data_IF_713045450426
#
_entry.id   IF_713045450426
#
_cell.length_a   1.000
_cell.length_b   1.000
_cell.length_c   1.000
_cell.angle_alpha   90.00
_cell.angle_beta   90.00
_cell.angle_gamma   90.00
#
_symmetry.space_group_name_H-M   'P 1'
#
loop_
_entity.id
_entity.type
_entity.pdbx_description
1 polymer ?
#
# COMPACT_ATOMS: atom_id res chain seq x y z
N UNK A 1 8.61 -8.25 -14.16
CA UNK A 1 9.55 -8.05 -13.44
C UNK A 1 8.89 -8.13 -12.01
N UNK A 2 9.25 -8.95 -10.87
CA UNK A 2 9.16 -8.92 -9.78
C UNK A 2 9.74 -9.32 -8.43
N UNK A 3 11.17 -10.04 -9.01
CA UNK A 3 11.76 -10.37 -8.03
C UNK A 3 12.71 -9.47 -6.83
N UNK A 4 12.40 -8.04 -7.65
CA UNK A 4 12.96 -7.02 -7.04
C UNK A 4 12.56 -6.38 -5.61
N UNK A 5 10.79 -6.79 -6.19
CA UNK A 5 9.69 -6.29 -5.51
C UNK A 5 9.60 -7.60 -3.94
N UNK A 6 9.45 -8.42 -4.42
CA UNK A 6 9.75 -9.64 -3.53
C UNK A 6 10.89 -9.95 -2.69
N UNK A 7 12.03 -8.89 -2.99
CA UNK A 7 13.35 -9.32 -2.42
C UNK A 7 13.14 -8.03 -1.30
N UNK A 8 12.84 -7.04 -1.69
CA UNK A 8 12.67 -6.06 -0.94
C UNK A 8 11.31 -5.39 0.20
N UNK A 9 10.31 -6.21 -0.27
CA UNK A 9 9.23 -6.42 1.07
C UNK A 9 9.31 -8.14 1.84
N UNK A 10 10.58 -8.67 1.63
CA UNK A 10 10.82 -9.54 2.38
C UNK A 10 11.54 -9.54 3.26
N UNK A 11 12.70 -8.85 3.13
CA UNK A 11 13.60 -7.95 4.03
C UNK A 11 12.64 -7.14 4.93
N UNK A 12 11.88 -5.76 4.37
CA UNK A 12 11.22 -4.82 4.92
C UNK A 12 10.40 -5.61 6.23
N UNK A 13 9.44 -6.20 5.34
CA UNK A 13 8.38 -7.35 6.28
C UNK A 13 9.32 -8.18 7.74
N UNK A 14 10.12 -8.62 7.52
CA UNK A 14 10.95 -9.30 7.92
C UNK A 14 11.94 -8.06 8.99
N UNK A 15 12.09 -7.17 9.12
CA UNK A 15 11.95 -5.99 9.99
C UNK A 15 11.30 -5.68 11.06
N UNK A 16 10.41 -5.36 10.45
CA UNK A 16 8.91 -4.84 11.12
C UNK A 16 8.21 -5.99 11.87
N UNK A 17 8.80 -7.17 11.44
CA UNK A 17 8.20 -8.39 12.58
C UNK A 17 9.34 -8.49 13.78
N UNK A 18 10.61 -8.33 13.42
CA UNK A 18 11.53 -8.21 14.35
C UNK A 18 11.57 -7.03 15.39
N UNK A 19 10.95 -5.94 15.08
CA UNK A 19 10.43 -5.00 15.90
C UNK A 19 8.94 -5.15 16.31
N UNK A 20 8.54 -6.32 16.71
CA UNK A 20 6.83 -6.37 16.89
C UNK A 20 6.49 -5.29 16.12
N UNK A 21 6.44 -4.55 15.06
CA UNK A 21 5.63 -3.49 14.76
C UNK A 21 5.23 -3.65 13.54
N UNK A 22 4.60 -5.00 12.98
CA UNK A 22 4.18 -5.35 11.55
C UNK A 22 3.02 -3.89 11.42
N UNK A 23 2.18 -4.14 12.08
CA UNK A 23 0.91 -3.23 11.59
C UNK A 23 1.47 -1.20 10.86
N UNK A 24 2.92 -1.10 11.21
CA UNK A 24 3.32 0.38 11.09
C UNK A 24 3.74 0.00 9.37
N UNK A 25 3.85 -0.94 8.70
CA UNK A 25 4.33 -1.35 7.20
C UNK A 25 2.69 -1.65 6.35
N UNK A 26 2.69 -0.82 5.62
CA UNK A 26 1.75 -0.87 4.92
C UNK A 26 2.13 -1.01 3.47
N UNK A 27 1.83 -2.28 2.83
CA UNK A 27 2.19 -2.39 1.03
C UNK A 27 0.97 -2.61 0.52
N UNK A 28 0.71 -1.60 -0.75
CA UNK A 28 -0.38 -1.93 -1.80
C UNK A 28 0.52 -2.23 -3.20
N UNK A 29 0.11 -3.06 -3.04
CA UNK A 29 0.36 -3.56 -4.86
C UNK A 29 -0.41 -4.78 -5.56
N UNK A 30 -0.57 -4.99 -7.01
CA UNK A 30 -1.35 -5.52 -7.51
C UNK A 30 -0.69 -6.35 -8.64
N UNK A 31 -0.67 -7.76 -8.06
CA UNK A 31 -0.11 -9.12 -9.20
C UNK A 31 -0.43 -9.43 -10.42
N UNK A 32 -1.88 -8.98 -10.31
CA UNK A 32 -2.94 -9.45 -11.77
C UNK A 32 -2.31 -8.84 -12.98
N UNK A 33 -2.16 -7.55 -13.25
CA UNK A 33 -2.14 -7.17 -14.24
C UNK A 33 -1.05 -8.13 -15.34
N UNK A 34 -1.64 -8.45 -16.58
CA UNK A 34 -0.84 -8.88 -17.33
C UNK A 34 -1.23 -8.30 -19.17
N UNK A 35 -0.32 -8.87 -20.16
CA UNK A 35 -0.79 -8.40 -21.40
C UNK A 35 -0.79 -6.46 -21.40
N UNK A 36 -1.41 -6.46 -21.89
CA UNK A 36 -0.77 -4.52 -22.48
C UNK A 36 -0.83 -3.74 -20.89
N UNK A 37 -1.81 -4.71 -19.90
CA UNK A 37 -1.94 -3.52 -18.53
C UNK A 37 -0.60 -3.80 -17.76
N UNK A 38 0.34 -4.73 -17.94
CA UNK A 38 0.99 -5.06 -17.40
C UNK A 38 2.84 -4.35 -17.77
N UNK A 39 2.36 -3.19 -19.38
CA UNK A 39 2.85 -2.78 -20.23
C UNK A 39 3.26 -1.41 -19.64
N UNK A 40 4.66 -1.19 -19.78
CA UNK A 40 5.26 0.32 -18.72
C UNK A 40 5.12 1.58 -19.95
N UNK A 41 5.09 1.17 -20.68
CA UNK A 41 5.17 1.82 -22.26
C UNK A 41 3.86 1.81 -22.50
N UNK A 42 2.79 1.68 -23.13
CA UNK A 42 1.74 1.36 -23.55
C UNK A 42 0.74 2.40 -22.90
N UNK A 43 0.57 3.78 -23.68
CA UNK A 43 -0.25 4.89 -22.80
C UNK A 43 -1.49 4.98 -23.65
N UNK A 44 -2.42 4.23 -24.40
CA UNK A 44 -3.65 4.51 -24.79
C UNK A 44 -4.48 4.82 -24.05
N UNK A 45 -5.55 5.29 -24.37
CA UNK A 45 -6.36 5.58 -23.47
C UNK A 45 -7.39 4.82 -22.70
N UNK A 46 -7.73 3.70 -23.91
CA UNK A 46 -7.60 2.27 -23.12
C UNK A 46 -7.47 1.89 -21.86
N UNK A 47 -5.87 1.81 -22.26
CA UNK A 47 -5.24 0.88 -21.25
C UNK A 47 -4.94 1.91 -20.03
N UNK A 48 -4.96 3.04 -20.61
CA UNK A 48 -4.58 4.10 -19.02
C UNK A 48 -6.18 4.12 -17.92
N UNK A 49 -7.43 4.40 -19.09
CA UNK A 49 -8.52 3.80 -18.11
C UNK A 49 -8.15 2.57 -17.36
N UNK A 50 -7.96 2.10 -18.02
CA UNK A 50 -8.23 0.27 -17.00
C UNK A 50 -7.33 0.55 -16.19
N UNK A 51 -6.34 0.90 -16.14
CA UNK A 51 -4.94 1.36 -14.85
C UNK A 51 -5.88 1.58 -13.82
N UNK A 52 -6.67 2.84 -14.16
CA UNK A 52 -7.62 3.87 -13.04
C UNK A 52 -8.61 2.29 -12.29
N UNK A 53 -9.16 1.60 -13.22
CA UNK A 53 -10.37 1.14 -12.45
C UNK A 53 -9.41 -0.16 -11.94
N UNK A 54 -7.85 -0.64 -12.34
CA UNK A 54 -7.08 -1.57 -11.23
C UNK A 54 -7.09 -0.46 -9.75
N UNK A 55 -6.73 0.56 -10.00
CA UNK A 55 -6.02 1.38 -9.06
C UNK A 55 -7.27 2.03 -8.09
N UNK A 56 -8.78 1.80 -8.13
CA UNK A 56 -9.88 1.91 -7.73
C UNK A 56 -10.23 0.54 -7.12
N UNK A 57 -10.12 -0.30 -7.54
CA UNK A 57 -10.42 -2.06 -7.38
C UNK A 57 -9.26 -2.19 -5.84
N UNK A 58 -8.36 -1.99 -6.14
CA UNK A 58 -6.67 -2.21 -5.20
C UNK A 58 -7.15 -0.96 -4.07
N UNK A 59 -7.70 -0.63 -4.15
CA UNK A 59 -7.97 0.89 -2.57
C UNK A 59 -8.96 0.06 -2.11
N UNK A 60 -10.27 -1.23 -2.74
CA UNK A 60 -11.30 -1.99 -1.94
C UNK A 60 -10.59 -3.38 -1.83
N UNK A 61 -9.05 -3.75 -2.13
CA UNK A 61 -8.87 -5.11 -1.72
C UNK A 61 -8.35 -4.78 -0.48
N UNK A 62 -8.11 -6.09 0.92
CA UNK A 62 -7.63 -5.82 1.72
C UNK A 62 -6.34 -5.53 1.90
N UNK A 63 -5.43 -4.94 3.08
CA UNK A 63 -4.27 -5.09 3.11
C UNK A 63 -3.45 -6.53 3.13
N UNK A 64 -3.36 -6.88 2.38
CA UNK A 64 -1.80 -8.03 2.39
C UNK A 64 -0.09 -7.92 2.73
N UNK A 65 0.35 -9.07 3.04
CA UNK A 65 1.44 -9.27 3.62
C UNK A 65 2.13 -10.46 3.19
N UNK A 66 3.61 -10.34 2.90
CA UNK A 66 4.43 -11.32 2.51
C UNK A 66 4.21 -12.44 3.60
N UNK A 67 3.87 -13.30 3.57
CA UNK A 67 4.41 -14.39 4.59
C UNK A 67 5.45 -15.19 4.98
N UNK A 68 6.03 -14.93 5.62
CA UNK A 68 7.76 -15.02 5.54
C UNK A 68 8.57 -16.48 5.46
N UNK A 69 7.08 -17.60 5.42
CA UNK A 69 7.22 -18.81 5.68
C UNK A 69 7.10 -19.39 4.34
N UNK A 70 6.29 -18.86 3.11
CA UNK A 70 5.81 -19.24 2.30
C UNK A 70 6.42 -18.17 0.74
N UNK A 71 6.75 -16.98 1.31
CA UNK A 71 7.00 -16.01 0.37
C UNK A 71 5.99 -15.03 -0.16
N UNK A 72 4.44 -15.74 0.05
CA UNK A 72 3.33 -15.44 -0.85
C UNK A 72 2.79 -14.22 0.05
N UNK A 73 2.24 -13.30 -0.44
CA UNK A 73 1.38 -12.31 -0.23
C UNK A 73 -0.09 -13.03 0.41
N UNK A 74 -0.73 -12.76 1.57
CA UNK A 74 -1.74 -13.43 2.42
C UNK A 74 -2.68 -11.74 2.77
N UNK A 75 -3.72 -11.67 2.91
CA UNK A 75 -4.32 -11.06 3.82
C UNK A 75 -4.21 -10.78 5.83
N UNK A 76 -3.58 -9.83 5.27
CA UNK A 76 -3.22 -9.49 6.91
C UNK A 76 -4.20 -8.87 8.10
N UNK A 77 -5.08 -8.37 7.50
CA UNK A 77 -5.89 -7.40 8.20
C UNK A 77 -7.45 -7.59 7.45
N UNK A 78 -8.27 -7.43 8.58
CA UNK A 78 -9.86 -6.95 8.28
C UNK A 78 -9.81 -6.04 7.17
N UNK A 79 -8.91 -4.60 7.37
CA UNK A 79 -9.15 -3.75 6.66
C UNK A 79 -8.70 -3.62 5.24
N UNK A 80 -9.60 -2.35 4.79
CA UNK A 80 -9.25 -2.37 3.09
C UNK A 80 -7.63 -1.55 2.76
N UNK A 81 -7.39 -1.55 1.99
CA UNK A 81 -5.63 -0.60 1.56
C UNK A 81 -6.78 0.82 1.27
N UNK A 82 -8.13 1.31 1.27
CA UNK A 82 -8.22 2.57 1.85
C UNK A 82 -8.62 2.86 3.20
N UNK A 83 -9.51 2.30 4.04
CA UNK A 83 -9.41 2.35 5.25
C UNK A 83 -7.81 2.49 5.58
N UNK A 84 -7.23 0.96 5.45
CA UNK A 84 -5.73 1.61 6.05
C UNK A 84 -4.81 3.14 5.57
N UNK A 85 -5.06 3.33 3.84
CA UNK A 85 -4.51 4.94 3.89
C UNK A 85 -5.34 6.15 4.65
N UNK A 86 -6.11 5.97 5.02
CA UNK A 86 -7.28 7.04 5.52
C UNK A 86 -6.35 7.03 7.03
N UNK A 87 -6.65 5.68 7.97
CA UNK A 87 -5.59 5.74 8.93
C UNK A 87 -4.28 6.17 8.99
N UNK A 88 -3.60 5.94 8.21
CA UNK A 88 -1.97 6.70 8.71
C UNK A 88 -1.99 8.19 8.21
N UNK A 89 -2.93 8.66 7.44
CA UNK A 89 -3.19 10.11 6.94
C UNK A 89 -3.40 10.82 8.48
N UNK A 90 -4.21 10.31 9.30
CA UNK A 90 -4.84 10.61 10.69
C UNK A 90 -3.65 10.77 11.42
N UNK A 91 -2.62 9.41 11.35
CA UNK A 91 -1.84 9.21 12.73
C UNK A 91 -1.08 10.18 11.80
N UNK A 92 -0.41 10.56 10.80
CA UNK A 92 0.41 11.72 10.60
C UNK A 92 -0.26 12.74 10.85
N UNK A 93 -1.05 13.16 10.75
CA UNK A 93 -1.82 14.63 10.95
C UNK A 93 -1.64 14.61 12.68
N UNK A 94 -2.25 13.87 13.63
CA UNK A 94 -2.07 13.82 15.04
C UNK A 94 -0.59 13.83 15.44
N UNK A 95 0.23 13.34 14.65
CA UNK A 95 2.01 13.12 15.09
C UNK A 95 2.69 14.48 14.50
N UNK A 96 1.78 15.20 13.67
CA UNK A 96 2.96 16.74 12.69
C UNK A 96 3.05 17.45 14.01
N UNK A 97 4.23 17.95 13.56
CA UNK A 97 4.92 19.06 14.36
C UNK A 97 4.24 20.19 13.87
N UNK A 98 3.79 20.32 12.89
CA UNK A 98 2.72 21.26 12.51
C UNK A 98 1.82 21.89 13.21
N UNK A 99 1.11 20.48 12.83
CA UNK A 99 -0.54 20.21 13.05
C UNK A 99 -1.04 21.39 14.43
N UNK A 100 -0.04 21.68 15.50
CA UNK A 100 -0.57 22.81 16.38
C UNK A 100 -0.78 24.31 15.95
N UNK A 101 -0.17 24.24 15.15
CA UNK A 101 -0.02 25.81 14.55
C UNK A 101 -1.82 26.46 13.86
N UNK A 102 -2.86 25.81 13.30
CA UNK A 102 -3.36 25.79 12.55
C UNK A 102 -4.55 26.15 13.57
N UNK A 103 -4.49 25.05 14.85
CA UNK A 103 -5.65 25.60 15.94
C UNK A 103 -5.65 26.67 16.63
N UNK A 104 -4.44 27.37 16.61
CA UNK A 104 -4.51 28.62 17.23
C UNK A 104 -4.61 30.24 16.24
N UNK A 105 -4.69 29.62 14.96
CA UNK A 105 -5.37 30.77 14.55
C UNK A 105 -6.60 31.39 14.46
N UNK A 106 -8.20 30.89 15.01
CA UNK A 106 -9.19 30.58 15.02
C UNK A 106 -9.46 31.32 15.79
N UNK A 107 -8.98 32.15 16.69
CA UNK A 107 -9.08 32.72 17.45
C UNK A 107 -9.18 34.67 17.26
#
# INVERSE_FOLDING_TARGET
>A
MQASSDMVDYHISTAFQALHSQENNIRIEDDTPTGNLASVDIATEENLNNLIKVGEELLKKRVARVNLDSGVFEPAYKATNEEALVKEKELREARSPHGKFIALRKI
#
